data_IF_546587876753
#
_entry.id   IF_546587876753
#
_cell.length_a   1.000
_cell.length_b   1.000
_cell.length_c   1.000
_cell.angle_alpha   90.00
_cell.angle_beta   90.00
_cell.angle_gamma   90.00
#
_symmetry.space_group_name_H-M   'P 1'
#
loop_
_entity.id
_entity.type
_entity.pdbx_description
1 polymer ?
#
# COMPACT_ATOMS: atom_id res chain seq x y z
N UNK A 1 -18.69 -0.98 19.33
CA UNK A 1 -18.14 -1.49 17.76
C UNK A 1 -19.17 -1.88 17.33
N UNK A 2 -19.97 -1.18 16.20
CA UNK A 2 -20.77 -1.60 15.28
C UNK A 2 -20.22 -2.46 14.34
N UNK A 3 -20.71 -3.58 14.26
CA UNK A 3 -20.42 -4.10 13.01
C UNK A 3 -20.44 -3.01 11.36
N UNK A 4 -19.28 -3.95 10.55
CA UNK A 4 -19.59 -3.52 9.08
C UNK A 4 -20.57 -3.57 8.37
N UNK A 5 -21.51 -2.57 8.11
CA UNK A 5 -22.63 -2.75 7.09
C UNK A 5 -21.76 -3.05 5.62
N UNK A 6 -22.70 -3.65 4.53
CA UNK A 6 -21.90 -4.05 3.03
C UNK A 6 -21.90 -2.92 2.27
N UNK A 7 -22.66 -1.91 2.60
CA UNK A 7 -22.09 -0.47 1.65
C UNK A 7 -21.27 0.55 2.59
N UNK A 8 -20.66 0.04 3.41
CA UNK A 8 -19.11 0.62 4.37
C UNK A 8 -17.89 0.36 3.43
N UNK A 9 -17.76 1.51 3.18
CA UNK A 9 -15.93 1.20 2.96
C UNK A 9 -15.38 0.85 4.05
N UNK A 10 -14.45 -0.29 3.52
CA UNK A 10 -13.28 -1.15 4.36
C UNK A 10 -12.27 0.24 4.59
N UNK A 11 -11.84 1.00 3.72
CA UNK A 11 -11.01 2.46 4.21
C UNK A 11 -11.91 3.81 4.51
N UNK A 12 -12.76 3.73 5.63
CA UNK A 12 -13.20 4.63 5.87
C UNK A 12 -12.45 6.06 5.81
N UNK A 13 -13.04 7.12 5.49
CA UNK A 13 -12.06 8.62 6.03
C UNK A 13 -12.24 9.23 7.30
N UNK A 14 -11.42 9.51 8.33
CA UNK A 14 -11.38 9.46 9.52
C UNK A 14 -11.24 11.02 9.76
N UNK A 15 -12.51 11.34 10.32
CA UNK A 15 -12.47 12.89 10.82
C UNK A 15 -11.54 13.66 11.56
N UNK A 16 -11.42 14.75 11.97
CA UNK A 16 -10.63 15.45 12.76
C UNK A 16 -10.87 14.79 14.26
N UNK A 17 -11.68 14.85 14.44
CA UNK A 17 -12.12 14.26 15.64
C UNK A 17 -11.52 13.00 16.31
N UNK A 18 -11.08 12.47 15.01
CA UNK A 18 -10.48 10.94 15.27
C UNK A 18 -11.42 9.78 14.96
N UNK A 19 -12.63 9.68 14.44
CA UNK A 19 -13.97 9.21 13.90
C UNK A 19 -13.72 8.58 12.97
N UNK A 20 -14.13 7.19 12.87
CA UNK A 20 -14.43 6.36 11.56
C UNK A 20 -15.37 6.54 10.72
N UNK A 21 -15.54 7.79 10.17
CA UNK A 21 -16.31 7.85 8.53
C UNK A 21 -17.10 6.80 7.68
N UNK A 22 -17.45 5.84 8.09
CA UNK A 22 -18.00 4.75 7.39
C UNK A 22 -18.95 4.65 6.15
N UNK A 23 -19.45 6.02 5.95
CA UNK A 23 -19.94 5.61 4.62
C UNK A 23 -19.33 6.81 3.69
N UNK A 24 -18.36 7.41 4.18
CA UNK A 24 -17.28 8.52 3.30
C UNK A 24 -16.03 7.45 2.92
N UNK A 25 -15.07 7.45 1.52
CA UNK A 25 -14.12 6.42 0.85
C UNK A 25 -12.81 7.38 1.77
N UNK A 26 -11.78 7.15 2.37
CA UNK A 26 -10.61 7.50 2.76
C UNK A 26 -9.97 7.90 1.15
N UNK A 27 -9.82 9.03 1.14
CA UNK A 27 -9.11 10.30 0.40
C UNK A 27 -7.46 10.33 0.07
N UNK A 28 -6.93 10.24 -1.07
CA UNK A 28 -5.60 10.05 -0.97
C UNK A 28 -4.56 11.04 -0.08
N UNK A 29 -4.45 11.92 0.32
CA UNK A 29 -4.44 12.30 1.02
C UNK A 29 -5.00 11.95 2.82
N UNK A 30 -6.01 11.36 2.51
CA UNK A 30 -5.65 10.60 3.95
C UNK A 30 -4.91 9.16 4.12
N UNK A 31 -4.49 9.04 3.16
CA UNK A 31 -4.00 7.31 2.77
C UNK A 31 -2.31 7.83 3.29
N UNK A 32 -2.07 9.25 2.56
CA UNK A 32 -0.68 9.43 2.69
C UNK A 32 0.07 9.85 3.91
N UNK A 33 -1.00 10.45 4.27
CA UNK A 33 -1.04 10.84 6.14
C UNK A 33 -0.80 9.35 7.32
N UNK A 34 -1.87 8.71 6.60
CA UNK A 34 -1.49 7.12 7.14
C UNK A 34 -0.30 6.78 6.93
N UNK A 35 0.42 6.25 5.84
CA UNK A 35 1.23 5.87 5.85
C UNK A 35 2.57 6.90 6.20
N UNK A 36 2.75 8.09 6.62
CA UNK A 36 3.43 8.87 7.06
C UNK A 36 3.77 8.47 8.36
N UNK A 37 2.30 8.18 9.24
CA UNK A 37 2.06 7.38 10.54
C UNK A 37 2.87 6.59 10.90
N UNK A 38 2.93 5.76 10.00
CA UNK A 38 3.09 4.06 9.88
C UNK A 38 4.55 3.83 9.83
N UNK A 39 5.10 4.52 8.61
CA UNK A 39 6.62 4.59 8.34
C UNK A 39 7.39 5.38 9.78
N UNK A 40 6.58 6.40 10.09
CA UNK A 40 7.51 6.94 11.53
C UNK A 40 7.55 5.99 12.79
N UNK A 41 6.42 5.67 13.05
CA UNK A 41 6.03 4.57 14.26
C UNK A 41 6.93 3.20 13.97
N UNK A 42 7.52 3.06 13.06
CA UNK A 42 7.71 1.50 12.84
C UNK A 42 9.65 2.04 12.21
N UNK A 43 9.76 2.84 12.58
CA UNK A 43 11.29 3.68 12.52
C UNK A 43 11.84 2.66 11.08
N UNK A 44 11.09 2.55 10.35
CA UNK A 44 11.91 2.12 8.86
C UNK A 44 12.86 2.70 8.31
N UNK A 45 13.20 4.01 8.81
CA UNK A 45 13.21 5.03 7.96
C UNK A 45 14.49 5.73 8.91
N UNK A 46 15.00 5.12 10.33
CA UNK A 46 15.53 5.69 11.33
C UNK A 46 17.17 6.12 10.85
N UNK A 47 17.84 5.36 9.78
CA UNK A 47 19.37 6.20 9.37
C UNK A 47 18.85 6.71 8.07
N UNK A 48 18.14 6.49 7.21
CA UNK A 48 17.59 7.11 6.30
C UNK A 48 16.89 8.13 5.58
N UNK A 49 17.81 8.75 4.47
CA UNK A 49 16.95 10.11 4.26
C UNK A 49 15.93 9.17 3.37
N UNK A 50 14.56 9.60 3.54
CA UNK A 50 13.54 9.41 2.18
C UNK A 50 12.29 9.58 2.75
N UNK A 51 11.20 9.39 1.93
CA UNK A 51 9.96 9.09 1.97
C UNK A 51 10.00 7.65 1.41
N UNK A 52 8.45 7.22 1.92
CA UNK A 52 7.84 5.77 0.93
C UNK A 52 6.29 6.26 1.21
N UNK A 53 5.85 5.77 -0.78
CA UNK A 53 4.61 6.16 -1.02
C UNK A 53 4.02 5.39 -1.12
N UNK A 54 2.73 5.40 -1.53
CA UNK A 54 1.79 4.25 -1.80
C UNK A 54 2.52 3.42 -3.37
N UNK A 55 3.29 4.36 -3.81
CA UNK A 55 4.28 3.40 -5.15
C UNK A 55 5.51 2.76 -4.51
N UNK A 56 6.25 2.80 -3.52
CA UNK A 56 7.08 2.08 -3.10
C UNK A 56 6.53 0.76 -2.65
N UNK A 57 5.63 0.78 -1.57
CA UNK A 57 4.97 -0.28 -1.45
C UNK A 57 4.38 -1.76 -2.07
N UNK A 58 4.22 -0.58 -3.04
CA UNK A 58 3.35 -1.72 -4.67
C UNK A 58 4.32 -2.29 -5.15
N UNK A 59 5.58 -1.58 -5.21
CA UNK A 59 7.07 -1.59 -6.21
C UNK A 59 7.74 -3.21 -5.01
N UNK A 60 7.89 -2.56 -3.93
CA UNK A 60 8.59 -3.28 -2.96
C UNK A 60 7.65 -5.01 -2.24
N UNK A 61 6.33 -4.84 -2.27
CA UNK A 61 5.65 -6.08 -2.34
C UNK A 61 5.73 -6.88 -3.50
N UNK A 62 5.80 -6.28 -4.86
CA UNK A 62 6.07 -6.82 -6.28
C UNK A 62 7.45 -7.74 -6.42
N UNK A 63 8.24 -7.28 -5.58
CA UNK A 63 10.04 -7.37 -5.52
C UNK A 63 10.17 -8.45 -5.14
N UNK A 64 9.81 -8.32 -3.79
CA UNK A 64 9.44 -9.09 -2.78
C UNK A 64 8.59 -10.61 -3.04
N UNK A 65 7.88 -10.46 -3.49
CA UNK A 65 6.60 -11.70 -4.28
C UNK A 65 7.56 -12.32 -5.34
N UNK A 66 8.62 -11.66 -5.91
CA UNK A 66 9.28 -12.35 -7.47
C UNK A 66 10.62 -12.95 -6.62
N UNK A 67 11.22 -12.12 -5.40
CA UNK A 67 12.59 -12.47 -5.26
C UNK A 67 12.63 -13.66 -4.14
N UNK A 68 12.17 -12.89 -2.69
CA UNK A 68 12.44 -12.92 -1.55
C UNK A 68 11.33 -14.10 -0.88
N UNK A 69 10.40 -13.68 -1.26
CA UNK A 69 8.89 -14.68 -0.43
C UNK A 69 9.40 -16.62 -0.44
N UNK A 70 9.13 -17.07 0.57
CA UNK A 70 9.21 -18.63 0.44
C UNK A 70 8.15 -19.31 -0.41
N UNK A 71 7.38 -18.62 -0.83
CA UNK A 71 6.24 -19.38 -2.28
C UNK A 71 6.83 -18.01 -3.19
N UNK A 72 7.29 -17.60 -4.37
CA UNK A 72 7.63 -16.85 -4.94
C UNK A 72 6.41 -16.75 -6.35
N UNK A 73 6.48 -15.73 -7.06
CA UNK A 73 5.64 -15.80 -8.05
C UNK A 73 6.04 -15.57 -9.03
N UNK A 74 5.52 -15.73 -10.01
CA UNK A 74 5.88 -15.73 -11.91
C UNK A 74 6.18 -14.77 -11.68
N UNK A 75 6.70 -14.03 -13.01
CA UNK A 75 6.46 -12.68 -13.59
C UNK A 75 5.24 -12.22 -14.28
N UNK A 76 4.56 -13.46 -14.41
CA UNK A 76 3.21 -13.20 -15.00
C UNK A 76 2.14 -12.69 -13.86
N UNK A 77 2.14 -13.85 -13.25
CA UNK A 77 1.55 -13.66 -11.85
C UNK A 77 1.92 -11.90 -11.05
N UNK A 78 3.52 -11.49 -10.87
CA UNK A 78 3.75 -10.05 -10.42
C UNK A 78 3.41 -9.14 -11.22
N UNK A 79 3.05 -9.10 -12.64
CA UNK A 79 2.77 -8.44 -13.54
C UNK A 79 0.80 -7.92 -13.48
N UNK A 80 0.55 -9.20 -13.16
CA UNK A 80 -1.17 -9.11 -13.37
C UNK A 80 -1.43 -8.46 -11.61
N UNK A 81 -0.44 -8.82 -10.88
CA UNK A 81 -1.13 -8.56 -8.99
C UNK A 81 -0.77 -6.73 -9.07
N UNK A 82 0.37 -6.41 -9.50
CA UNK A 82 0.46 -4.95 -9.85
C UNK A 82 -0.17 -4.12 -10.50
N UNK A 83 -1.26 -4.54 -11.75
CA UNK A 83 -1.76 -3.90 -12.16
C UNK A 83 -1.19 -3.76 -13.79
N UNK A 84 -0.16 -4.03 -13.99
CA UNK A 84 1.11 -3.70 -15.05
C UNK A 84 0.27 -4.25 -15.94
N UNK A 85 0.54 -3.03 -17.44
CA UNK A 85 -0.13 -3.43 -19.03
C UNK A 85 0.98 -4.59 -19.29
N UNK A 86 0.28 -5.53 -20.16
CA UNK A 86 1.44 -6.19 -21.13
C UNK A 86 2.19 -5.74 -21.70
N UNK A 87 2.55 -4.26 -21.94
CA UNK A 87 3.17 -3.58 -22.83
C UNK A 87 4.42 -2.69 -22.09
N UNK A 88 4.61 -2.73 -20.93
CA UNK A 88 5.42 -2.63 -19.34
C UNK A 88 6.48 -2.96 -19.52
N UNK A 89 7.56 -2.73 -19.35
CA UNK A 89 9.22 -3.19 -19.48
C UNK A 89 9.12 -3.40 -18.36
N UNK A 90 9.44 -4.31 -17.31
CA UNK A 90 9.66 -4.78 -16.19
C UNK A 90 10.89 -4.98 -15.80
N UNK A 91 12.42 -4.48 -16.38
CA UNK A 91 13.66 -3.99 -16.04
C UNK A 91 13.76 -4.15 -14.54
N UNK A 92 14.11 -5.62 -13.92
CA UNK A 92 14.81 -6.02 -12.80
C UNK A 92 16.09 -5.47 -12.95
N UNK A 93 16.27 -4.82 -11.85
CA UNK A 93 17.82 -4.84 -11.26
C UNK A 93 18.47 -6.34 -11.42
N UNK A 94 19.68 -6.43 -12.22
CA UNK A 94 20.24 -7.47 -11.66
C UNK A 94 21.33 -7.10 -10.56
#
# INVERSE_FOLDING_TARGET
NRPLDADDFLFPAIASTGLLKFGEPMNRSGIEALLDIVVERSGVLAERNGKFTTHCFRRGGAQYRFMWAKRKWSLKAVKWWGGWSSNENVRGYK
#
